data_IF_521829187437
#
_entry.id   IF_521829187437
#
_cell.length_a   1.000
_cell.length_b   1.000
_cell.length_c   1.000
_cell.angle_alpha   90.00
_cell.angle_beta   90.00
_cell.angle_gamma   90.00
#
_symmetry.space_group_name_H-M   'P 1'
#
loop_
_entity.id
_entity.type
_entity.pdbx_description
1 polymer ?
#
# COMPACT_ATOMS: atom_id res chain seq x y z
N UNK A 1 18.90 -18.91 -24.54
CA UNK A 1 19.37 -17.45 -24.68
C UNK A 1 20.70 -17.34 -25.36
N UNK A 2 22.05 -18.23 -25.68
CA UNK A 2 22.88 -18.88 -25.86
C UNK A 2 22.73 -18.47 -27.01
N UNK A 3 22.44 -19.87 -27.72
CA UNK A 3 21.75 -20.16 -28.96
C UNK A 3 21.15 -19.10 -30.03
N UNK A 4 19.94 -18.16 -29.33
CA UNK A 4 19.97 -16.78 -29.68
C UNK A 4 20.75 -15.77 -30.01
N UNK A 5 21.79 -15.53 -29.14
CA UNK A 5 22.77 -14.40 -29.42
C UNK A 5 23.78 -15.06 -29.81
N UNK A 6 24.42 -16.59 -30.48
CA UNK A 6 24.92 -16.70 -31.23
C UNK A 6 24.50 -16.78 -32.71
N UNK A 7 23.28 -17.06 -33.06
CA UNK A 7 22.68 -16.17 -34.42
C UNK A 7 23.09 -15.05 -34.79
N UNK A 8 22.58 -14.07 -33.67
CA UNK A 8 22.12 -12.38 -34.03
C UNK A 8 24.15 -11.74 -34.15
N UNK A 9 24.87 -12.76 -33.52
CA UNK A 9 26.34 -12.43 -33.58
C UNK A 9 26.50 -11.19 -31.97
N UNK A 10 25.79 -11.59 -31.27
CA UNK A 10 25.33 -11.08 -30.17
C UNK A 10 26.00 -10.73 -29.21
N UNK A 11 27.28 -10.00 -28.41
CA UNK A 11 27.78 -10.21 -27.41
C UNK A 11 26.98 -10.10 -26.19
N UNK A 12 26.60 -10.97 -25.52
CA UNK A 12 25.95 -10.89 -24.19
C UNK A 12 26.29 -10.14 -22.96
N UNK A 13 27.96 -9.85 -23.13
CA UNK A 13 28.65 -9.66 -21.71
C UNK A 13 28.12 -7.73 -22.17
N UNK A 14 27.89 -7.58 -22.91
CA UNK A 14 26.81 -5.75 -23.71
C UNK A 14 25.57 -6.06 -22.92
N UNK A 15 25.21 -6.66 -22.56
CA UNK A 15 23.68 -6.97 -22.97
C UNK A 15 23.41 -6.31 -21.21
N UNK A 16 22.01 -5.85 -21.49
CA UNK A 16 21.29 -5.20 -20.31
C UNK A 16 19.91 -6.55 -20.22
N UNK A 17 19.70 -6.91 -19.09
CA UNK A 17 18.71 -7.85 -18.67
C UNK A 17 17.85 -7.24 -17.30
N UNK A 18 16.59 -7.24 -17.18
CA UNK A 18 15.33 -6.96 -16.25
C UNK A 18 14.98 -8.10 -15.90
N UNK A 19 14.47 -8.57 -14.68
CA UNK A 19 13.35 -8.96 -14.39
C UNK A 19 12.62 -8.88 -13.44
N UNK A 20 11.92 -8.98 -12.48
CA UNK A 20 11.12 -9.18 -11.20
C UNK A 20 10.90 -10.38 -10.27
N UNK A 21 11.05 -11.71 -10.82
CA UNK A 21 11.07 -13.05 -10.89
C UNK A 21 12.24 -13.95 -10.74
N UNK A 22 12.51 -14.92 -9.84
CA UNK A 22 13.94 -15.80 -9.84
C UNK A 22 13.38 -16.48 -11.11
N UNK A 23 12.64 -17.18 -11.59
CA UNK A 23 12.39 -17.73 -12.63
C UNK A 23 13.56 -17.37 -13.90
N UNK A 24 13.96 -16.36 -13.90
CA UNK A 24 14.76 -15.74 -15.11
C UNK A 24 15.94 -15.95 -14.53
N UNK A 25 16.63 -16.28 -13.70
CA UNK A 25 17.54 -16.81 -13.17
C UNK A 25 18.80 -17.01 -14.32
N UNK A 26 18.69 -18.11 -15.00
CA UNK A 26 19.52 -18.23 -16.05
C UNK A 26 19.74 -17.09 -17.11
N UNK A 27 18.84 -16.11 -17.42
CA UNK A 27 19.07 -15.08 -18.38
C UNK A 27 20.04 -14.04 -17.54
N UNK A 28 19.46 -13.55 -16.13
CA UNK A 28 20.12 -12.36 -15.58
C UNK A 28 21.81 -13.36 -15.60
N UNK A 29 21.70 -14.32 -15.24
CA UNK A 29 23.09 -14.88 -15.13
C UNK A 29 24.12 -14.69 -16.14
N UNK A 30 23.84 -14.71 -17.06
CA UNK A 30 24.29 -14.94 -18.80
C UNK A 30 24.27 -13.32 -19.86
N UNK A 31 23.95 -12.37 -19.37
CA UNK A 31 24.48 -11.29 -19.71
C UNK A 31 25.67 -10.18 -18.52
N UNK A 32 26.14 -9.21 -18.94
CA UNK A 32 27.29 -8.50 -18.33
C UNK A 32 26.68 -7.58 -17.86
N UNK A 33 25.39 -6.93 -17.87
CA UNK A 33 24.33 -6.01 -16.92
C UNK A 33 23.32 -6.54 -16.65
N UNK A 34 23.07 -7.04 -15.49
CA UNK A 34 21.64 -7.73 -14.98
C UNK A 34 21.13 -6.56 -14.42
N UNK A 35 19.96 -6.49 -14.03
CA UNK A 35 19.19 -5.41 -13.02
C UNK A 35 17.92 -5.76 -12.88
N UNK A 36 18.02 -6.09 -11.32
CA UNK A 36 16.59 -6.77 -10.89
C UNK A 36 15.39 -5.54 -10.25
N UNK A 37 14.12 -5.95 -10.53
CA UNK A 37 13.15 -4.71 -10.31
C UNK A 37 12.04 -5.50 -9.62
N UNK A 38 12.03 -4.54 -8.58
CA UNK A 38 11.01 -5.35 -7.50
C UNK A 38 10.52 -7.03 -7.06
N UNK A 39 11.96 -7.52 -6.90
CA UNK A 39 12.27 -8.64 -6.97
C UNK A 39 11.33 -9.54 -5.91
N UNK A 40 10.86 -10.83 -5.99
CA UNK A 40 10.14 -11.82 -5.41
C UNK A 40 11.75 -12.31 -4.10
N UNK A 41 11.35 -12.78 -3.48
CA UNK A 41 12.37 -13.48 -2.04
C UNK A 41 13.59 -13.74 -2.49
N UNK A 42 13.51 -14.80 -3.46
CA UNK A 42 14.20 -15.76 -3.98
C UNK A 42 15.41 -14.93 -5.14
N UNK A 43 15.11 -14.12 -5.87
CA UNK A 43 15.66 -13.19 -6.95
C UNK A 43 16.56 -11.87 -5.93
N UNK A 44 15.81 -11.63 -4.76
CA UNK A 44 16.82 -10.25 -3.99
C UNK A 44 17.64 -11.09 -3.32
N UNK A 45 17.36 -12.29 -2.59
CA UNK A 45 18.87 -12.97 -2.49
C UNK A 45 20.04 -13.53 -3.12
N UNK A 46 19.61 -13.51 -4.56
CA UNK A 46 20.80 -13.77 -5.53
C UNK A 46 21.05 -12.71 -6.49
N UNK A 47 20.39 -11.49 -6.33
CA UNK A 47 20.67 -10.12 -6.52
C UNK A 47 21.81 -9.58 -5.21
N UNK A 48 21.69 -10.31 -3.98
CA UNK A 48 22.62 -9.59 -2.91
C UNK A 48 24.16 -10.30 -3.32
N UNK A 49 23.72 -11.38 -3.37
CA UNK A 49 24.99 -12.25 -3.37
C UNK A 49 25.94 -12.00 -4.81
N UNK A 50 25.54 -11.76 -5.52
CA UNK A 50 25.97 -11.03 -7.02
C UNK A 50 26.28 -9.84 -7.41
N UNK A 51 25.99 -8.98 -6.23
CA UNK A 51 26.06 -8.15 -6.09
C UNK A 51 25.08 -6.84 -7.45
N UNK A 52 24.06 -7.15 -7.53
CA UNK A 52 23.47 -7.05 -8.59
C UNK A 52 22.32 -5.81 -8.43
N UNK A 53 22.60 -4.77 -9.40
CA UNK A 53 21.70 -3.64 -9.02
C UNK A 53 19.60 -4.02 -8.60
N UNK A 54 18.98 -3.63 -7.64
CA UNK A 54 18.28 -3.74 -7.21
C UNK A 54 16.95 -2.41 -7.45
N UNK A 55 16.27 -2.16 -7.81
CA UNK A 55 15.16 -1.48 -8.58
C UNK A 55 13.80 -1.79 -7.74
N UNK A 56 13.42 -0.44 -6.84
CA UNK A 56 12.23 -1.12 -6.41
C UNK A 56 11.07 0.25 -6.98
N UNK A 57 9.74 -0.10 -7.55
CA UNK A 57 8.42 0.93 -7.70
C UNK A 57 7.35 1.30 -7.12
N UNK A 58 7.27 2.14 -5.79
CA UNK A 58 6.82 2.47 -5.14
C UNK A 58 5.22 1.96 -5.71
N UNK A 59 4.00 1.39 -4.89
CA UNK A 59 3.06 1.68 -5.36
C UNK A 59 2.03 2.54 -4.32
N UNK A 60 1.56 3.87 -5.34
CA UNK A 60 1.25 5.08 -4.29
C UNK A 60 -0.18 4.97 -3.84
N UNK A 61 -0.30 3.58 -3.45
CA UNK A 61 -1.97 3.85 -3.77
C UNK A 61 -2.63 3.52 -2.20
N UNK A 62 -1.87 3.02 -1.13
CA UNK A 62 -2.32 2.41 0.36
C UNK A 62 -2.40 3.87 1.15
N UNK A 63 -2.13 4.90 0.71
CA UNK A 63 -2.00 6.28 1.81
C UNK A 63 -3.21 6.76 2.04
N UNK A 64 -3.46 6.72 1.07
CA UNK A 64 -4.82 7.50 0.42
C UNK A 64 -6.21 6.89 1.31
N UNK A 65 -6.14 5.56 1.31
CA UNK A 65 -7.38 5.36 1.89
C UNK A 65 -7.62 4.88 3.64
N UNK A 66 -6.20 4.94 4.00
CA UNK A 66 -6.34 5.40 5.60
C UNK A 66 -6.53 6.58 6.01
N UNK A 67 -6.12 7.70 5.14
CA UNK A 67 -6.53 9.05 5.76
C UNK A 67 -8.32 9.36 5.09
N UNK A 68 -8.79 9.21 4.38
CA UNK A 68 -10.18 8.82 4.09
C UNK A 68 -10.77 8.61 5.10
N UNK A 69 -10.43 7.55 5.72
CA UNK A 69 -11.47 6.52 6.58
C UNK A 69 -11.24 7.30 7.99
N UNK A 70 -10.47 7.59 8.37
CA UNK A 70 -10.13 8.46 9.70
C UNK A 70 -11.35 9.69 9.69
N UNK A 71 -11.38 10.44 8.52
CA UNK A 71 -12.28 11.56 8.41
C UNK A 71 -13.73 11.71 8.52
N UNK A 72 -14.27 10.40 8.16
CA UNK A 72 -15.68 9.91 7.95
C UNK A 72 -16.09 9.52 9.27
N UNK A 73 -14.91 8.54 9.98
CA UNK A 73 -15.42 8.19 11.60
C UNK A 73 -15.44 9.09 12.34
N UNK A 74 -15.00 10.17 11.98
CA UNK A 74 -15.02 11.40 13.08
C UNK A 74 -15.63 12.55 12.66
N UNK A 75 -16.28 12.44 11.59
CA UNK A 75 -18.15 13.28 11.05
C UNK A 75 -18.91 12.51 11.86
N UNK A 76 -19.23 11.17 11.56
CA UNK A 76 -20.09 10.69 12.27
C UNK A 76 -20.94 10.70 13.38
N UNK A 77 -19.41 10.23 14.36
CA UNK A 77 -19.61 10.55 15.71
C UNK A 77 -19.87 11.75 16.38
N UNK A 78 -19.11 12.94 15.60
CA UNK A 78 -19.91 14.29 16.32
C UNK A 78 -21.52 14.73 16.05
N UNK A 79 -21.89 13.74 14.96
CA UNK A 79 -23.34 14.19 14.65
C UNK A 79 -24.09 12.96 15.23
N UNK A 80 -23.93 12.10 15.27
CA UNK A 80 -24.64 11.12 16.31
C UNK A 80 -24.85 11.57 18.57
N UNK A 81 -23.61 12.47 18.58
CA UNK A 81 -23.39 13.31 19.71
C UNK A 81 -24.64 14.40 20.00
N UNK A 82 -24.54 14.77 18.84
CA UNK A 82 -25.49 16.18 18.65
C UNK A 82 -26.90 15.63 18.55
N UNK A 83 -27.25 14.97 18.02
CA UNK A 83 -28.63 14.40 17.81
C UNK A 83 -29.27 14.10 19.00
N UNK A 84 -28.13 13.06 19.89
CA UNK A 84 -28.58 12.22 20.87
C UNK A 84 -28.98 13.47 22.14
N UNK A 85 -27.80 14.35 22.23
CA UNK A 85 -27.92 15.45 23.34
C UNK A 85 -28.85 16.48 22.95
N UNK A 86 -29.33 16.89 21.47
CA UNK A 86 -30.44 17.87 21.67
C UNK A 86 -32.24 17.06 21.97
N UNK A 87 -32.25 16.02 21.75
CA UNK A 87 -33.48 14.95 21.82
C UNK A 87 -33.29 14.87 23.55
N UNK A 88 -32.38 14.19 24.46
CA UNK A 88 -32.04 14.19 25.70
C UNK A 88 -33.11 15.53 26.44
N UNK A 89 -32.53 16.46 26.25
CA UNK A 89 -32.47 17.62 26.65
C UNK A 89 -33.77 19.04 26.63
N UNK A 90 -34.98 18.19 25.75
CA UNK A 90 -36.36 18.38 25.49
C UNK A 90 -37.14 17.48 26.58
N UNK A 91 -36.54 16.20 26.74
CA UNK A 91 -37.96 15.67 27.57
C UNK A 91 -37.68 15.96 28.82
N UNK A 92 -36.26 16.67 29.73
CA UNK A 92 -36.40 16.53 30.84
C UNK A 92 -36.94 18.30 31.42
N UNK A 93 -37.53 18.82 30.57
CA UNK A 93 -38.23 20.28 30.74
C UNK A 93 -39.96 20.24 31.16
N UNK A 94 -40.80 19.03 31.06
CA UNK A 94 -41.63 19.10 30.93
C UNK A 94 -42.67 18.88 32.75
N UNK A 95 -41.60 18.18 33.59
CA UNK A 95 -42.14 17.76 35.23
C UNK A 95 -41.88 18.16 36.03
N UNK A 96 -41.58 19.55 36.13
CA UNK A 96 -41.58 19.93 37.49
C UNK A 96 -41.99 21.33 37.89
N UNK A 97 -43.12 21.47 36.99
CA UNK A 97 -43.73 23.11 37.71
C UNK A 97 -45.15 22.40 37.88
N UNK A 98 -45.84 21.59 38.25
CA UNK A 98 -47.28 21.77 39.13
C UNK A 98 -47.19 20.78 40.42
N UNK A 99 -46.38 21.41 41.64
CA UNK A 99 -46.56 20.96 43.17
C UNK A 99 -46.37 22.09 43.64
N UNK A 100 -46.99 23.21 43.74
CA UNK A 100 -47.42 24.43 44.50
C UNK A 100 -48.82 25.15 44.39
N UNK A 101 -49.71 24.43 44.81
CA UNK A 101 -51.13 25.67 45.53
C UNK A 101 -51.76 24.23 46.01
N UNK A 102 -51.65 23.53 47.51
CA UNK A 102 -52.36 23.17 47.67
C UNK A 102 -52.52 23.78 49.36
N UNK A 103 -53.05 24.81 49.75
CA UNK A 103 -53.61 25.46 51.16
C UNK A 103 -55.09 26.28 50.36
#
# INVERSE_FOLDING_TARGET
MEEIARWDGLDLGQCYAYSDSSSDLPMLRAVGHPVVVNPDGRLEREARSNGWPVVHFSQRTRVVVRRSASAVAATAVAGASFFAGTRYSSVRRGSGLVRLLRH
#
